data_IF_540674014519
#
_entry.id   IF_540674014519
#
_cell.length_a   1.000
_cell.length_b   1.000
_cell.length_c   1.000
_cell.angle_alpha   90.00
_cell.angle_beta   90.00
_cell.angle_gamma   90.00
#
_symmetry.space_group_name_H-M   'P 1'
#
loop_
_entity.id
_entity.type
_entity.pdbx_description
1 polymer ?
#
# COMPACT_ATOMS: atom_id res chain seq x y z
N UNK A 1 24.12 7.20 10.41
CA UNK A 1 22.69 8.25 11.21
C UNK A 1 21.23 7.79 11.16
N UNK A 2 20.88 7.31 10.47
CA UNK A 2 19.49 6.40 9.98
C UNK A 2 19.18 5.26 11.18
N UNK A 3 20.01 4.67 11.52
CA UNK A 3 20.36 3.58 12.60
C UNK A 3 19.80 3.43 13.59
N UNK A 4 20.37 5.35 14.29
CA UNK A 4 19.86 5.52 15.58
C UNK A 4 18.34 6.31 15.36
N UNK A 5 17.67 6.64 14.75
CA UNK A 5 16.25 7.16 14.54
C UNK A 5 14.87 5.62 14.57
N UNK A 6 15.44 4.35 14.11
CA UNK A 6 14.42 3.25 14.14
C UNK A 6 14.68 2.43 15.16
N UNK A 7 15.38 2.39 15.99
CA UNK A 7 15.90 1.42 16.74
C UNK A 7 16.88 0.52 16.04
N UNK A 8 17.60 -0.87 16.81
CA UNK A 8 18.31 -1.67 16.20
C UNK A 8 17.12 -2.69 15.79
N UNK A 9 17.32 -3.00 14.39
CA UNK A 9 16.47 -4.31 14.17
C UNK A 9 17.06 -5.31 14.86
N UNK A 10 15.87 -6.14 15.21
CA UNK A 10 16.25 -7.73 15.92
C UNK A 10 17.46 -7.65 15.12
N UNK A 11 17.95 -8.60 15.74
CA UNK A 11 19.49 -9.63 16.07
C UNK A 11 19.21 -10.37 14.18
N UNK A 12 18.21 -11.30 14.07
CA UNK A 12 17.97 -12.15 12.65
C UNK A 12 17.91 -10.88 11.79
N UNK A 13 17.31 -9.76 11.73
CA UNK A 13 17.24 -8.73 10.58
C UNK A 13 18.19 -8.02 10.26
N UNK A 14 19.34 -8.00 11.26
CA UNK A 14 20.50 -6.97 10.76
C UNK A 14 21.38 -7.48 9.47
N UNK A 15 21.54 -6.43 8.89
CA UNK A 15 22.68 -6.77 7.44
C UNK A 15 23.79 -7.60 8.56
N UNK A 16 24.07 -7.57 9.32
CA UNK A 16 25.53 -8.55 9.69
C UNK A 16 25.20 -10.03 10.32
N UNK A 17 23.83 -10.55 10.18
CA UNK A 17 23.71 -11.33 10.58
C UNK A 17 23.95 -12.74 9.16
N UNK A 18 24.59 -13.84 9.83
CA UNK A 18 24.89 -14.56 8.53
C UNK A 18 24.03 -15.60 7.48
N UNK A 19 22.90 -15.18 7.83
CA UNK A 19 21.42 -15.75 6.87
C UNK A 19 21.68 -14.41 6.21
N UNK A 20 21.30 -13.42 6.43
CA UNK A 20 20.90 -12.18 5.92
C UNK A 20 21.95 -11.78 5.17
N UNK A 21 23.52 -12.00 5.40
CA UNK A 21 24.41 -11.79 4.44
C UNK A 21 24.65 -12.47 3.30
N UNK A 22 23.96 -13.73 3.64
CA UNK A 22 23.86 -15.12 2.15
C UNK A 22 22.68 -14.82 1.14
N UNK A 23 21.32 -13.69 2.17
CA UNK A 23 20.63 -13.79 1.08
C UNK A 23 20.27 -12.68 0.63
N UNK A 24 21.35 -11.78 0.99
CA UNK A 24 21.92 -10.20 0.55
C UNK A 24 22.82 -10.56 -0.69
N UNK A 25 23.87 -11.24 -0.29
CA UNK A 25 25.12 -11.51 -1.27
C UNK A 25 24.74 -12.27 -2.44
N UNK A 26 23.49 -13.31 -2.78
CA UNK A 26 23.36 -14.08 -3.49
C UNK A 26 22.68 -12.78 -4.84
N UNK A 27 22.02 -11.63 -4.00
CA UNK A 27 22.11 -10.28 -5.20
C UNK A 27 23.10 -10.29 -6.01
N UNK A 28 23.17 -10.40 -7.26
CA UNK A 28 24.59 -10.40 -8.24
C UNK A 28 24.82 -8.24 -8.09
N UNK A 29 26.24 -8.12 -7.70
CA UNK A 29 27.03 -7.08 -7.79
C UNK A 29 26.46 -6.56 -8.94
N UNK A 30 25.99 -5.40 -8.91
CA UNK A 30 25.44 -4.61 -10.08
C UNK A 30 26.75 -3.64 -10.84
N UNK A 31 26.70 -4.40 -11.75
CA UNK A 31 28.09 -3.46 -12.62
C UNK A 31 27.59 -2.18 -12.60
N UNK A 32 28.72 -1.30 -13.14
CA UNK A 32 28.74 -0.17 -13.39
C UNK A 32 27.94 0.56 -14.22
N UNK A 33 27.86 -0.56 -15.19
CA UNK A 33 26.80 -0.23 -16.62
C UNK A 33 25.15 -0.58 -16.16
N UNK A 34 25.04 -1.65 -15.24
CA UNK A 34 23.85 -1.78 -15.06
C UNK A 34 23.35 -0.63 -13.55
N UNK A 35 24.32 0.06 -13.30
CA UNK A 35 23.82 1.25 -12.26
C UNK A 35 23.39 2.23 -13.41
N UNK A 36 24.32 2.79 -14.39
CA UNK A 36 23.44 4.06 -15.34
C UNK A 36 22.43 3.62 -15.80
N UNK A 37 22.10 2.09 -16.23
CA UNK A 37 20.72 1.82 -16.85
C UNK A 37 19.78 2.08 -15.76
N UNK A 38 20.21 1.35 -14.75
CA UNK A 38 19.32 1.80 -13.54
C UNK A 38 18.75 3.13 -13.26
N UNK A 39 19.70 3.91 -13.39
CA UNK A 39 19.15 5.05 -13.13
C UNK A 39 18.63 6.29 -14.21
N UNK A 40 19.20 5.45 -15.29
CA UNK A 40 18.12 6.10 -16.83
C UNK A 40 17.07 5.55 -16.18
N UNK A 41 16.53 4.07 -16.30
CA UNK A 41 15.33 3.94 -16.05
C UNK A 41 14.13 4.55 -15.12
N UNK A 42 14.88 4.86 -13.71
CA UNK A 42 14.91 5.53 -13.14
C UNK A 42 14.08 6.76 -13.42
N UNK A 43 15.25 7.48 -13.90
CA UNK A 43 14.64 9.18 -14.50
C UNK A 43 13.62 8.89 -15.59
N UNK A 44 13.59 8.11 -16.84
CA UNK A 44 12.75 7.52 -17.59
C UNK A 44 11.03 7.52 -16.46
N UNK A 45 11.22 6.47 -15.40
CA UNK A 45 10.01 6.79 -15.02
C UNK A 45 9.32 7.39 -14.19
N UNK A 46 10.66 8.18 -13.68
CA UNK A 46 10.13 9.93 -12.91
C UNK A 46 9.65 10.95 -13.79
N UNK A 47 10.19 10.56 -15.23
CA UNK A 47 9.21 11.93 -16.33
C UNK A 47 8.04 11.36 -16.95
N UNK A 48 8.15 10.19 -16.80
CA UNK A 48 6.45 9.60 -17.56
C UNK A 48 5.53 9.61 -16.27
N UNK A 49 6.08 9.29 -14.85
CA UNK A 49 5.12 9.54 -13.82
C UNK A 49 4.68 11.35 -13.77
N UNK A 50 5.55 11.77 -13.92
CA UNK A 50 5.47 13.33 -14.32
C UNK A 50 4.53 13.71 -15.19
N UNK A 51 4.66 13.17 -16.33
CA UNK A 51 3.77 13.58 -17.53
C UNK A 51 2.38 13.00 -17.33
N UNK A 52 2.84 11.74 -17.13
CA UNK A 52 0.48 11.65 -16.48
C UNK A 52 0.06 12.40 -15.54
N UNK A 53 1.05 12.78 -14.22
CA UNK A 53 0.64 13.25 -13.14
C UNK A 53 -0.11 14.70 -13.69
N UNK A 54 0.89 16.04 -14.87
CA UNK A 54 0.31 16.75 -15.12
C UNK A 54 -0.44 16.59 -16.19
N UNK A 55 -0.59 15.45 -16.73
CA UNK A 55 -1.81 15.43 -17.87
C UNK A 55 -3.23 15.10 -17.14
N UNK A 56 -3.28 14.51 -16.32
CA UNK A 56 -4.11 13.84 -15.22
C UNK A 56 -4.57 15.47 -14.56
N UNK A 57 -3.67 16.37 -13.92
CA UNK A 57 -3.92 17.56 -13.11
C UNK A 57 -4.55 18.41 -14.37
N UNK A 58 -4.05 18.70 -15.34
CA UNK A 58 -4.49 19.25 -16.32
C UNK A 58 -5.83 19.13 -17.54
N UNK A 59 -6.34 17.95 -16.99
CA UNK A 59 -7.51 17.11 -17.63
C UNK A 59 -7.03 17.42 -19.09
N UNK A 60 -5.88 16.58 -19.58
CA UNK A 60 -5.30 16.53 -20.43
C UNK A 60 -5.52 17.50 -21.44
N UNK A 61 -4.22 18.48 -20.95
CA UNK A 61 -4.53 20.19 -21.57
C UNK A 61 -4.88 20.76 -21.44
N UNK A 62 -6.53 20.56 -21.09
CA UNK A 62 -7.72 21.24 -21.26
C UNK A 62 -7.66 22.59 -20.88
N UNK A 63 -7.14 22.72 -19.33
CA UNK A 63 -6.63 23.83 -18.38
C UNK A 63 -5.25 23.86 -17.85
N UNK A 64 -4.80 25.48 -17.30
CA UNK A 64 -3.93 25.46 -16.53
C UNK A 64 -3.83 24.87 -15.33
N UNK A 65 -3.19 23.40 -14.62
CA UNK A 65 -3.10 22.60 -13.38
C UNK A 65 -2.73 24.10 -12.29
N UNK A 66 -2.32 24.72 -12.59
CA UNK A 66 -1.71 25.85 -11.51
C UNK A 66 -2.51 26.53 -11.07
N UNK A 67 -4.31 27.09 -11.47
CA UNK A 67 -5.28 27.17 -10.91
C UNK A 67 -5.89 26.77 -10.07
N UNK A 68 -5.74 25.62 -10.01
CA UNK A 68 -6.21 24.46 -9.07
C UNK A 68 -5.94 24.93 -7.28
N UNK A 69 -6.94 24.52 -6.39
CA UNK A 69 -6.15 24.76 -4.95
C UNK A 69 -4.75 23.60 -4.95
N UNK A 70 -4.06 24.19 -4.29
CA UNK A 70 -2.90 23.44 -3.92
C UNK A 70 -2.90 21.94 -3.38
N UNK A 71 -3.39 21.88 -2.63
CA UNK A 71 -3.99 20.32 -2.23
C UNK A 71 -4.58 19.66 -3.41
N UNK A 72 -4.75 20.42 -4.48
CA UNK A 72 -6.31 19.36 -5.20
C UNK A 72 -5.10 19.02 -6.21
N UNK A 73 -4.18 19.99 -6.76
CA UNK A 73 -2.94 19.78 -7.64
C UNK A 73 -1.73 18.94 -7.26
N UNK A 74 -1.66 19.38 -5.59
CA UNK A 74 -0.51 17.88 -5.45
C UNK A 74 -1.72 16.81 -5.61
N UNK A 75 -2.29 16.51 -5.28
CA UNK A 75 -3.30 15.20 -5.34
C UNK A 75 -2.95 14.73 -6.19
N UNK A 76 -3.98 15.65 -8.03
CA UNK A 76 -4.28 14.78 -9.05
C UNK A 76 -2.65 14.96 -9.75
N UNK A 77 -1.98 15.59 -9.56
CA UNK A 77 -0.77 15.58 -10.21
C UNK A 77 0.59 14.15 -9.74
N UNK A 78 0.19 13.53 -8.31
CA UNK A 78 0.59 12.41 -7.16
C UNK A 78 0.06 11.30 -7.83
N UNK A 79 -1.35 11.91 -7.96
CA UNK A 79 -2.68 10.30 -7.58
C UNK A 79 -1.94 9.11 -8.23
N UNK A 80 -1.73 8.86 -9.52
CA UNK A 80 -1.94 8.40 -10.52
C UNK A 80 -0.02 7.37 -10.43
N UNK A 81 1.09 8.28 -10.18
CA UNK A 81 2.22 7.65 -9.75
C UNK A 81 2.47 7.16 -8.50
N UNK A 82 1.75 7.53 -7.46
CA UNK A 82 2.07 6.64 -6.20
C UNK A 82 0.62 5.75 -6.36
N UNK A 83 -0.20 5.20 -6.83
CA UNK A 83 -1.20 4.44 -7.24
C UNK A 83 -0.45 3.01 -8.17
N UNK A 84 -0.20 3.61 -9.12
CA UNK A 84 1.25 2.37 -10.17
C UNK A 84 2.32 1.71 -9.66
N UNK A 85 2.89 2.98 -8.69
CA UNK A 85 4.07 2.66 -7.78
C UNK A 85 3.39 1.39 -6.50
N UNK A 86 2.45 1.76 -5.94
CA UNK A 86 1.80 1.09 -4.83
C UNK A 86 1.70 -0.21 -5.49
N UNK A 87 0.90 -0.94 -6.85
CA UNK A 87 0.44 -1.85 -7.02
C UNK A 87 1.87 -2.12 -7.49
N UNK A 88 2.88 -1.59 -7.93
CA UNK A 88 4.14 -2.24 -8.39
C UNK A 88 5.01 -3.06 -7.27
N UNK A 89 4.85 -2.24 -6.20
CA UNK A 89 5.30 -2.83 -4.65
C UNK A 89 4.67 -4.17 -3.86
N UNK A 90 3.23 -3.99 -4.02
CA UNK A 90 2.42 -4.96 -3.75
C UNK A 90 2.87 -6.50 -4.39
N UNK A 91 2.49 -6.18 -5.68
CA UNK A 91 2.96 -7.34 -6.44
C UNK A 91 4.16 -8.02 -6.57
N UNK A 92 5.32 -6.93 -6.20
CA UNK A 92 6.77 -7.10 -5.79
C UNK A 92 6.93 -7.24 -4.16
N UNK A 93 6.47 -7.27 -3.21
CA UNK A 93 6.52 -8.46 -1.75
C UNK A 93 5.57 -9.50 -1.63
N UNK A 94 4.81 -9.96 -2.90
CA UNK A 94 3.92 -10.77 -2.83
C UNK A 94 4.64 -12.48 -3.57
N UNK A 95 5.10 -11.86 -4.73
CA UNK A 95 5.29 -12.49 -5.59
C UNK A 95 6.84 -13.71 -5.41
N UNK A 96 7.75 -12.58 -5.32
CA UNK A 96 9.09 -13.50 -5.11
C UNK A 96 9.05 -14.42 -3.99
N UNK A 97 8.61 -14.13 -2.64
CA UNK A 97 8.57 -15.14 -1.59
C UNK A 97 7.72 -16.30 -1.94
N UNK A 98 6.77 -16.52 -2.97
CA UNK A 98 6.35 -17.86 -3.50
C UNK A 98 6.73 -19.10 -3.86
N UNK A 99 8.21 -18.71 -4.25
CA UNK A 99 8.98 -19.29 -5.40
C UNK A 99 9.78 -20.22 -4.10
N UNK A 100 9.93 -19.07 -2.73
CA UNK A 100 10.92 -19.27 -2.24
C UNK A 100 11.51 -20.69 -1.64
N UNK A 101 10.64 -21.78 -0.76
CA UNK A 101 11.28 -22.94 -0.47
C UNK A 101 11.40 -23.69 -1.88
N UNK A 102 10.39 -23.64 -3.01
CA UNK A 102 11.33 -24.68 -4.03
C UNK A 102 12.25 -24.13 -4.15
N UNK A 103 12.46 -23.20 -4.87
CA UNK A 103 13.96 -22.59 -4.84
C UNK A 103 15.56 -23.09 -3.84
N UNK A 104 14.92 -22.68 -2.67
CA UNK A 104 16.06 -24.04 -1.21
C UNK A 104 15.69 -25.28 -1.65
N UNK A 105 14.91 -26.26 -1.72
CA UNK A 105 15.10 -27.26 -2.14
C UNK A 105 15.73 -28.17 -3.18
N UNK A 106 15.85 -26.81 -4.44
CA UNK A 106 16.47 -27.10 -5.79
C UNK A 106 17.67 -27.10 -4.93
N UNK A 107 18.07 -25.83 -4.76
CA UNK A 107 19.62 -25.47 -4.05
C UNK A 107 19.95 -26.89 -2.87
N UNK A 108 19.26 -27.57 -2.62
CA UNK A 108 19.49 -28.74 -1.84
C UNK A 108 20.13 -28.07 -0.12
N UNK A 109 19.81 -26.68 -0.05
CA UNK A 109 20.06 -26.18 0.81
C UNK A 109 18.65 -26.81 2.39
N UNK A 110 17.28 -26.67 1.70
CA UNK A 110 16.41 -27.49 2.60
C UNK A 110 17.02 -27.83 4.01
N UNK A 111 17.57 -29.71 3.26
CA UNK A 111 17.32 -30.26 4.59
C UNK A 111 18.63 -30.24 5.47
N UNK A 112 19.36 -29.05 5.10
CA UNK A 112 20.57 -28.51 5.90
C UNK A 112 19.68 -27.71 6.93
N UNK A 113 19.06 -27.00 6.46
CA UNK A 113 17.83 -25.78 7.57
C UNK A 113 16.91 -26.61 8.06
N UNK A 114 15.79 -27.61 7.88
CA UNK A 114 14.97 -28.22 8.56
C UNK A 114 15.77 -29.07 9.87
N UNK A 115 17.32 -29.94 9.59
CA UNK A 115 17.81 -30.44 10.57
C UNK A 115 18.33 -29.60 11.75
N UNK A 116 18.50 -28.17 11.36
CA UNK A 116 18.93 -27.20 12.42
C UNK A 116 18.15 -26.52 13.31
N UNK A 117 18.27 -26.66 15.28
CA UNK A 117 16.99 -26.32 15.56
C UNK A 117 16.93 -24.75 15.34
N UNK A 118 15.65 -24.60 14.98
CA UNK A 118 14.61 -23.32 14.65
C UNK A 118 15.40 -22.37 13.25
N UNK A 119 16.17 -23.39 12.65
CA UNK A 119 16.51 -22.83 11.38
C UNK A 119 15.63 -22.46 10.07
N UNK A 120 14.40 -23.18 10.23
CA UNK A 120 13.62 -22.83 9.07
C UNK A 120 12.71 -21.81 9.54
N UNK A 121 12.66 -21.38 11.40
CA UNK A 121 12.27 -20.61 11.84
C UNK A 121 12.68 -19.07 11.32
N UNK A 122 13.85 -19.35 11.53
CA UNK A 122 15.11 -18.12 11.14
C UNK A 122 15.00 -17.63 9.82
N UNK A 123 15.14 -18.93 8.78
CA UNK A 123 15.23 -18.55 7.41
C UNK A 123 13.88 -17.53 7.27
N UNK A 124 12.93 -18.14 7.18
CA UNK A 124 11.47 -17.56 7.16
C UNK A 124 11.33 -16.31 7.43
N UNK A 125 11.81 -15.90 8.76
CA UNK A 125 12.04 -14.40 8.92
C UNK A 125 12.75 -13.41 8.60
N UNK A 126 14.13 -14.24 8.37
CA UNK A 126 15.21 -13.08 7.78
C UNK A 126 14.68 -12.89 5.98
N UNK A 127 14.15 -14.16 5.37
CA UNK A 127 13.20 -13.75 3.78
C UNK A 127 12.26 -12.70 3.96
N UNK A 128 11.33 -12.18 4.82
CA UNK A 128 10.24 -11.66 5.37
C UNK A 128 11.22 -9.92 5.48
N UNK A 129 12.26 -9.90 5.90
CA UNK A 129 12.57 -9.09 6.92
C UNK A 129 13.44 -8.64 5.51
N UNK A 130 14.23 -9.26 4.63
CA UNK A 130 14.86 -8.94 3.16
C UNK A 130 14.00 -7.97 2.32
N UNK A 131 12.74 -8.62 1.52
CA UNK A 131 12.04 -8.13 1.07
C UNK A 131 11.45 -6.75 1.41
N UNK A 132 10.58 -6.89 3.08
CA UNK A 132 10.32 -5.41 3.55
C UNK A 132 11.47 -4.66 3.74
N UNK A 133 12.22 -4.73 4.32
CA UNK A 133 13.38 -3.94 5.01
C UNK A 133 14.85 -3.44 4.14
N UNK A 134 15.06 -4.31 2.90
CA UNK A 134 16.16 -4.08 2.40
C UNK A 134 15.58 -3.89 0.90
N UNK A 135 15.03 -4.50 0.57
CA UNK A 135 14.74 -4.55 -1.15
C UNK A 135 13.75 -3.66 -1.25
N UNK A 136 12.47 -3.47 -0.54
CA UNK A 136 11.04 -2.75 -1.11
C UNK A 136 11.42 -1.37 -0.30
N UNK A 137 12.48 -0.84 0.10
CA UNK A 137 12.75 0.20 1.53
C UNK A 137 12.85 1.50 0.49
N UNK A 138 13.93 1.46 -0.76
CA UNK A 138 13.98 2.64 -1.49
C UNK A 138 12.61 3.48 -1.74
N UNK A 139 11.69 2.47 -2.06
CA UNK A 139 10.44 2.44 -2.88
C UNK A 139 9.63 2.85 -2.21
N UNK A 140 9.43 2.23 -1.18
CA UNK A 140 8.36 3.09 0.56
C UNK A 140 8.83 4.04 0.61
N UNK A 141 10.20 4.45 0.80
CA UNK A 141 10.58 6.58 1.07
C UNK A 141 9.86 6.95 0.38
N UNK A 142 10.02 6.81 -1.45
CA UNK A 142 9.55 7.56 -1.91
C UNK A 142 7.90 7.43 -1.70
N UNK A 143 7.17 6.68 -1.80
CA UNK A 143 5.41 6.88 -1.23
C UNK A 143 5.35 7.52 -0.04
N UNK A 144 6.62 7.06 1.14
CA UNK A 144 5.94 8.03 2.29
C UNK A 144 6.63 9.44 1.90
N UNK A 145 7.53 9.81 1.55
CA UNK A 145 7.92 11.58 1.10
C UNK A 145 6.66 12.10 0.36
N UNK A 146 5.86 11.14 -0.95
CA UNK A 146 5.11 11.97 -1.40
C UNK A 146 3.54 12.27 -0.36
N UNK A 147 3.71 10.61 0.09
CA UNK A 147 2.40 10.69 1.46
C UNK A 147 2.56 11.95 2.22
N UNK A 148 3.73 12.20 2.60
CA UNK A 148 4.24 13.54 3.43
C UNK A 148 3.56 14.79 2.59
N UNK A 149 4.11 14.71 1.55
CA UNK A 149 4.09 16.50 0.98
C UNK A 149 2.41 16.40 0.75
N UNK A 150 1.93 15.18 -0.02
CA UNK A 150 0.55 15.48 0.77
C UNK A 150 -0.42 15.54 1.68
N UNK A 151 0.33 15.29 2.40
CA UNK A 151 -0.13 15.60 4.28
C UNK A 151 0.25 16.91 4.33
N UNK A 152 1.43 17.87 3.80
CA UNK A 152 1.49 19.21 3.59
C UNK A 152 0.64 20.10 3.11
N UNK A 153 0.16 19.92 1.88
CA UNK A 153 -1.11 20.64 1.24
C UNK A 153 -2.23 20.34 1.93
N UNK A 154 -2.59 19.31 2.52
CA UNK A 154 -3.71 18.87 3.36
C UNK A 154 -4.05 19.55 4.93
N UNK A 155 -2.27 20.03 5.63
CA UNK A 155 -2.34 21.03 6.57
C UNK A 155 -2.33 22.51 5.85
N UNK A 156 -1.61 22.70 4.68
CA UNK A 156 -1.73 23.96 4.31
C UNK A 156 -3.06 24.47 4.03
N UNK A 157 -4.09 23.79 3.51
CA UNK A 157 -5.46 24.48 2.89
C UNK A 157 -6.35 23.90 4.39
N UNK A 158 -5.93 23.01 5.33
CA UNK A 158 -6.85 23.20 6.74
C UNK A 158 -6.49 24.54 7.39
N UNK A 159 -5.11 25.12 7.14
CA UNK A 159 -4.56 26.26 7.81
C UNK A 159 -4.95 27.78 6.89
N UNK A 160 -4.89 27.47 5.82
CA UNK A 160 -5.14 28.70 5.24
C UNK A 160 -6.86 29.29 5.56
N UNK A 161 -7.70 28.53 5.71
CA UNK A 161 -8.79 29.06 5.79
C UNK A 161 -9.43 29.22 7.48
N UNK A 162 -8.25 28.97 8.12
CA UNK A 162 -8.77 29.40 9.64
C UNK A 162 -9.26 28.42 10.48
N UNK A 163 -9.83 26.78 9.62
CA UNK A 163 -10.19 25.79 10.18
C UNK A 163 -11.92 26.02 9.69
N UNK A 164 -12.48 26.71 9.22
CA UNK A 164 -13.70 27.09 8.26
C UNK A 164 -14.24 25.81 7.57
N UNK A 165 -12.97 25.09 7.02
CA UNK A 165 -12.65 24.39 5.67
C UNK A 165 -13.23 23.54 6.18
N UNK A 166 -12.99 22.76 7.38
CA UNK A 166 -13.01 21.70 7.80
C UNK A 166 -14.23 21.87 8.05
N UNK A 167 -15.17 22.60 8.86
CA UNK A 167 -16.45 23.25 9.33
C UNK A 167 -17.06 23.09 8.55
N UNK A 168 -17.32 23.85 6.92
CA UNK A 168 -18.20 23.39 5.70
C UNK A 168 -17.87 21.98 5.70
N UNK A 169 -17.25 21.76 5.11
CA UNK A 169 -17.06 19.81 5.03
C UNK A 169 -17.67 19.32 5.89
N UNK A 170 -17.87 19.30 6.71
CA UNK A 170 -18.17 19.14 8.12
C UNK A 170 -19.77 18.51 8.49
N UNK A 171 -20.42 20.00 7.89
CA UNK A 171 -21.58 20.52 7.87
C UNK A 171 -22.75 19.43 7.15
N UNK A 172 -22.40 18.85 6.02
CA UNK A 172 -23.46 17.72 5.65
C UNK A 172 -23.10 16.08 6.37
N UNK A 173 -22.02 16.00 7.04
CA UNK A 173 -22.27 14.33 7.72
C UNK A 173 -23.11 14.01 8.33
N UNK A 174 -23.12 12.75 7.83
CA UNK A 174 -24.20 12.15 9.04
C UNK A 174 -23.50 10.75 9.63
N UNK A 175 -23.74 10.90 10.99
CA UNK A 175 -24.33 11.61 12.07
C UNK A 175 -23.57 12.79 12.01
N UNK A 176 -24.15 14.01 12.86
CA UNK A 176 -23.96 15.01 13.19
C UNK A 176 -22.74 14.90 13.89
N UNK A 177 -21.47 15.17 13.91
CA UNK A 177 -20.42 14.95 15.33
C UNK A 177 -19.60 16.27 15.44
N UNK A 178 -19.28 16.29 16.60
CA UNK A 178 -18.91 17.73 17.13
C UNK A 178 -17.50 18.09 16.67
N UNK A 179 -16.42 19.30 16.23
CA UNK A 179 -15.78 19.23 15.35
C UNK A 179 -14.32 18.80 16.10
N UNK A 180 -14.04 18.68 17.43
CA UNK A 180 -12.72 17.71 17.90
C UNK A 180 -13.23 16.46 17.83
N UNK A 181 -14.31 15.92 17.78
CA UNK A 181 -14.12 14.48 17.24
C UNK A 181 -14.41 14.17 15.62
N UNK A 182 -14.39 14.97 14.51
CA UNK A 182 -13.96 15.24 13.45
C UNK A 182 -12.57 15.73 13.25
N UNK A 183 -11.87 15.90 14.03
CA UNK A 183 -10.55 16.31 13.84
C UNK A 183 -9.86 15.26 14.17
N UNK A 184 -10.71 14.72 15.11
CA UNK A 184 -9.84 13.40 15.84
C UNK A 184 -9.63 12.20 14.54
N UNK A 185 -11.25 11.85 13.73
CA UNK A 185 -11.30 11.12 12.90
C UNK A 185 -10.50 11.07 11.60
N UNK A 186 -10.43 12.84 11.18
CA UNK A 186 -9.02 13.10 10.39
C UNK A 186 -8.12 12.66 10.60
N UNK A 187 -7.43 12.67 11.84
CA UNK A 187 -6.14 12.64 12.03
C UNK A 187 -6.01 10.95 12.15
N UNK A 188 -7.01 9.98 12.49
CA UNK A 188 -6.71 8.60 12.62
C UNK A 188 -6.87 8.18 10.93
N UNK A 189 -7.60 8.91 9.98
CA UNK A 189 -7.92 8.95 8.30
C UNK A 189 -5.80 9.05 7.66
N UNK A 190 -5.25 10.31 8.54
CA UNK A 190 -4.03 10.58 8.04
C UNK A 190 -2.79 9.60 8.40
N UNK A 191 -3.04 8.87 9.63
CA UNK A 191 -2.22 7.99 10.40
C UNK A 191 -2.75 7.16 9.77
N UNK A 192 -3.80 5.85 9.41
CA UNK A 192 -4.04 4.40 8.63
C UNK A 192 -3.13 5.22 7.14
N UNK A 193 -3.14 6.47 6.74
CA UNK A 193 -2.95 6.56 5.06
C UNK A 193 -1.15 6.68 5.10
N UNK A 194 -0.17 7.18 6.51
CA UNK A 194 0.95 6.86 6.37
C UNK A 194 1.19 5.22 7.13
N UNK A 195 0.73 4.28 7.47
CA UNK A 195 0.95 3.56 8.28
C UNK A 195 0.55 2.23 7.11
N UNK A 196 -0.62 2.33 6.37
CA UNK A 196 -1.16 1.03 5.81
C UNK A 196 0.13 0.87 4.29
N UNK A 197 0.82 1.48 3.73
CA UNK A 197 1.99 0.59 2.90
C UNK A 197 2.42 -0.08 3.34
N UNK A 198 2.86 0.04 4.80
CA UNK A 198 4.01 -0.40 5.41
C UNK A 198 3.25 -1.92 6.11
N UNK A 199 2.26 -2.17 6.52
CA UNK A 199 1.36 -3.35 6.89
C UNK A 199 1.10 -3.73 5.82
N UNK A 200 0.74 -3.40 4.24
CA UNK A 200 -0.10 -4.11 3.10
C UNK A 200 1.70 -4.82 2.43
N UNK A 201 2.42 -4.28 2.90
CA UNK A 201 4.24 -4.87 1.94
C UNK A 201 4.25 -6.13 3.48
N UNK A 202 4.01 -6.13 4.36
CA UNK A 202 4.34 -6.77 5.62
C UNK A 202 3.71 -7.91 5.18
N UNK A 203 2.50 -7.80 5.16
CA UNK A 203 1.05 -8.95 4.81
C UNK A 203 1.51 -9.27 3.71
N UNK A 204 1.05 -8.97 2.53
CA UNK A 204 1.72 -9.50 1.19
C UNK A 204 2.62 -10.20 1.07
N UNK A 205 4.27 -10.04 1.89
CA UNK A 205 5.66 -10.78 1.67
C UNK A 205 5.03 -12.18 2.96
N UNK A 206 4.13 -12.04 4.28
CA UNK A 206 3.92 -13.09 4.49
C UNK A 206 2.85 -13.58 4.19
N UNK A 207 2.16 -13.83 3.18
CA UNK A 207 1.33 -14.28 2.26
C UNK A 207 1.75 -15.36 1.43
N UNK A 208 2.68 -14.14 0.58
CA UNK A 208 3.27 -15.01 -0.46
C UNK A 208 4.67 -16.27 0.36
N UNK A 209 5.04 -16.23 1.21
CA UNK A 209 5.85 -17.16 2.18
C UNK A 209 4.61 -17.98 2.49
N UNK A 210 3.50 -17.45 3.40
CA UNK A 210 2.76 -18.97 3.59
C UNK A 210 2.02 -19.55 2.25
N UNK A 211 2.23 -18.88 0.89
CA UNK A 211 1.85 -19.55 -0.53
C UNK A 211 2.83 -20.35 -0.88
N UNK A 212 4.06 -20.38 -0.76
CA UNK A 212 5.26 -20.86 -1.01
C UNK A 212 5.20 -22.35 -0.16
N UNK A 213 4.16 -22.48 0.94
CA UNK A 213 4.45 -23.55 1.96
C UNK A 213 3.61 -24.75 1.02
N UNK A 214 2.74 -24.65 0.19
CA UNK A 214 2.00 -25.29 -0.47
C UNK A 214 2.03 -26.09 -1.80
N UNK A 215 3.13 -24.72 -2.35
CA UNK A 215 3.49 -25.23 -3.87
C UNK A 215 4.87 -26.03 -3.87
N UNK A 216 4.71 -26.93 -4.62
CA UNK A 216 5.64 -27.88 -4.47
C UNK A 216 6.29 -28.06 -6.06
N UNK A 217 5.79 -27.69 -7.17
CA UNK A 217 5.74 -27.63 -8.80
C UNK A 217 5.77 -26.25 -8.91
N UNK A 218 7.27 -26.19 -9.50
CA UNK A 218 7.28 -25.09 -10.66
C UNK A 218 5.95 -24.13 -11.22
N UNK A 219 5.63 -25.29 -12.01
CA UNK A 219 4.77 -24.93 -13.24
C UNK A 219 3.26 -24.87 -12.47
N UNK A 220 2.83 -24.89 -11.10
CA UNK A 220 2.10 -24.70 -10.13
C UNK A 220 2.21 -22.97 -9.55
N UNK A 221 3.75 -22.67 -8.97
CA UNK A 221 4.40 -21.49 -8.87
C UNK A 221 4.56 -20.44 -9.73
N UNK A 222 4.29 -20.66 -10.83
CA UNK A 222 3.81 -19.71 -11.69
C UNK A 222 2.46 -19.48 -12.32
N UNK A 223 1.64 -20.89 -12.09
CA UNK A 223 0.36 -20.29 -12.64
C UNK A 223 -0.33 -19.41 -11.41
N UNK A 224 0.41 -19.71 -10.58
CA UNK A 224 -0.22 -19.01 -9.12
C UNK A 224 0.01 -17.73 -9.23
N UNK A 225 1.45 -17.17 -9.84
CA UNK A 225 1.99 -16.28 -9.79
C UNK A 225 1.49 -15.19 -10.67
N UNK A 226 0.98 -15.69 -11.59
CA UNK A 226 0.17 -15.20 -13.04
C UNK A 226 -0.96 -14.60 -12.54
N UNK A 227 -2.16 -15.88 -12.06
CA UNK A 227 -3.24 -15.72 -11.58
C UNK A 227 -3.42 -14.48 -10.44
N UNK A 228 -2.39 -14.38 -9.28
CA UNK A 228 -1.94 -12.87 -8.44
C UNK A 228 -2.57 -12.15 -8.74
N UNK A 229 -1.21 -12.00 -9.77
CA UNK A 229 -0.48 -10.52 -10.49
C UNK A 229 -1.76 -9.74 -11.37
N UNK A 230 -2.89 -11.62 -12.04
CA UNK A 230 -4.33 -10.83 -13.03
C UNK A 230 -4.97 -10.80 -11.49
N UNK A 231 -5.45 -11.36 -10.47
CA UNK A 231 -5.94 -10.78 -9.69
C UNK A 231 -6.18 -9.44 -9.11
N UNK A 232 -4.65 -9.11 -8.87
CA UNK A 232 -4.04 -7.92 -7.76
C UNK A 232 -4.57 -6.54 -9.33
N UNK A 233 -4.30 -7.32 -10.53
CA UNK A 233 -4.18 -6.09 -11.84
C UNK A 233 -5.71 -5.90 -11.85
N UNK A 234 -6.90 -6.55 -11.65
CA UNK A 234 -8.28 -6.41 -12.20
C UNK A 234 -8.90 -6.02 -10.71
N UNK A 235 -8.19 -5.95 -9.83
CA UNK A 235 -8.48 -5.40 -8.50
C UNK A 235 -8.24 -3.79 -8.53
N UNK A 236 -7.08 -3.47 -9.10
CA UNK A 236 -6.36 -2.03 -8.60
C UNK A 236 -7.50 -1.28 -10.03
N UNK A 237 -7.16 -2.10 -11.00
CA UNK A 237 -8.08 -1.45 -12.16
C UNK A 237 -9.37 -1.09 -11.79
N UNK A 238 -10.16 -1.99 -11.27
CA UNK A 238 -11.83 -1.87 -10.72
C UNK A 238 -11.74 -0.72 -10.03
N UNK A 239 -11.21 -0.66 -8.88
CA UNK A 239 -10.98 0.70 -7.83
C UNK A 239 -10.86 1.42 -8.48
N UNK A 240 -9.68 1.78 -10.14
CA UNK A 240 -9.48 2.65 -10.53
C UNK A 240 -10.82 3.31 -11.38
N UNK A 241 -11.39 2.21 -12.30
CA UNK A 241 -12.70 2.42 -12.59
C UNK A 241 -13.99 2.93 -11.32
N UNK A 242 -14.12 2.57 -10.26
CA UNK A 242 -14.81 3.10 -9.58
C UNK A 242 -14.03 4.62 -8.88
N UNK A 243 -12.95 5.01 -8.68
CA UNK A 243 -12.33 6.20 -8.32
C UNK A 243 -12.72 7.13 -9.03
N UNK A 244 -12.75 7.12 -11.09
CA UNK A 244 -12.65 8.06 -11.83
C UNK A 244 -14.19 8.00 -11.92
N UNK A 245 -15.05 7.25 -11.71
CA UNK A 245 -16.81 7.26 -11.53
C UNK A 245 -16.87 7.82 -10.20
N UNK A 246 -16.58 7.81 -8.99
CA UNK A 246 -16.84 8.81 -7.83
C UNK A 246 -16.05 10.22 -7.89
N UNK A 247 -14.82 10.14 -8.98
CA UNK A 247 -14.89 11.82 -9.40
C UNK A 247 -15.90 12.46 -10.27
N UNK A 248 -16.82 11.70 -10.98
CA UNK A 248 -17.61 12.34 -11.48
C UNK A 248 -19.08 12.76 -10.82
N UNK A 249 -18.97 14.08 -10.37
CA UNK A 249 -20.42 14.30 -9.21
C UNK A 249 -21.71 13.51 -9.86
N UNK A 250 -22.15 13.63 -11.35
CA UNK A 250 -23.29 13.37 -11.68
C UNK A 250 -23.27 11.81 -11.43
N UNK A 251 -22.24 10.94 -11.84
CA UNK A 251 -22.57 9.68 -11.71
C UNK A 251 -21.97 9.47 -9.98
N UNK A 252 -21.36 9.66 -9.12
CA UNK A 252 -21.19 10.05 -7.78
C UNK A 252 -22.39 10.19 -7.27
N UNK A 253 -23.52 11.48 -7.21
CA UNK A 253 -24.79 11.28 -6.83
C UNK A 253 -25.81 9.82 -7.20
N UNK A 254 -25.48 9.06 -8.43
CA UNK A 254 -25.92 7.85 -8.57
C UNK A 254 -25.74 6.71 -8.10
N UNK A 255 -24.08 6.80 -7.91
CA UNK A 255 -23.54 5.75 -6.87
C UNK A 255 -23.64 5.56 -5.87
N UNK A 256 -23.43 6.78 -4.96
CA UNK A 256 -23.75 6.85 -3.44
C UNK A 256 -24.69 7.43 -2.96
N UNK A 257 -25.88 7.56 -3.66
CA UNK A 257 -27.10 7.70 -2.92
C UNK A 257 -27.58 6.54 -2.59
N UNK A 258 -28.17 6.99 -1.00
CA UNK A 258 -28.37 5.97 0.50
C UNK A 258 -30.12 5.75 -0.90
N UNK A 259 -30.48 6.30 -1.75
CA UNK A 259 -32.28 5.94 -2.33
C UNK A 259 -31.75 5.18 -3.65
N UNK A 260 -30.61 4.56 -3.76
CA UNK A 260 -29.98 3.91 -5.13
C UNK A 260 -30.83 2.37 -4.25
N UNK A 261 -32.08 1.62 -4.94
CA UNK A 261 -32.33 0.32 -4.00
C UNK A 261 -31.65 -0.72 -4.29
N UNK A 262 -30.36 -0.40 -5.23
CA UNK A 262 -29.38 -1.65 -5.51
C UNK A 262 -28.45 -1.68 -4.87
N UNK A 263 -28.18 -0.82 -3.53
CA UNK A 263 -26.78 -1.40 -2.84
C UNK A 263 -27.09 -0.84 -1.29
N UNK A 264 -27.34 -2.10 -0.44
CA UNK A 264 -27.51 -1.87 1.06
C UNK A 264 -26.43 -0.73 1.43
N UNK A 265 -26.68 0.10 2.18
CA UNK A 265 -25.68 0.98 3.04
C UNK A 265 -24.04 0.25 3.29
N UNK A 266 -24.55 -0.73 4.33
CA UNK A 266 -23.56 -1.70 4.86
C UNK A 266 -22.36 -2.66 3.66
N UNK A 267 -23.24 -2.48 2.84
CA UNK A 267 -21.97 -3.13 1.51
C UNK A 267 -21.33 -2.01 0.53
N UNK A 268 -21.71 -0.70 0.29
CA UNK A 268 -21.38 0.20 -0.10
C UNK A 268 -20.21 0.63 1.33
N UNK A 269 -20.32 0.69 2.25
CA UNK A 269 -19.38 1.06 3.47
C UNK A 269 -18.08 -0.01 3.18
N UNK A 270 -18.28 -1.59 3.06
CA UNK A 270 -17.32 -2.41 3.05
C UNK A 270 -16.23 -2.56 1.83
N UNK A 271 -17.42 -1.88 0.41
CA UNK A 271 -16.84 -1.37 -0.64
C UNK A 271 -15.94 -0.29 -0.85
N UNK A 272 -16.28 0.80 -0.03
CA UNK A 272 -14.88 2.02 0.21
C UNK A 272 -13.82 1.59 1.06
N UNK A 273 -14.28 0.84 2.46
CA UNK A 273 -13.11 0.23 3.23
C UNK A 273 -12.11 -0.35 2.28
N UNK A 274 -13.02 -1.63 1.45
CA UNK A 274 -12.14 -2.47 0.88
C UNK A 274 -11.26 -1.38 -0.38
N UNK A 275 -12.01 -0.59 -0.73
CA UNK A 275 -10.99 0.21 -2.02
C UNK A 275 -9.71 0.78 -0.85
N UNK A 276 -9.88 1.84 -0.02
CA UNK A 276 -9.12 2.46 0.79
C UNK A 276 -7.90 0.69 1.13
N UNK A 277 -8.35 -0.06 1.83
CA UNK A 277 -7.47 -0.87 2.44
C UNK A 277 -6.37 -2.14 0.98
N UNK A 278 -7.09 -2.14 0.04
CA UNK A 278 -6.70 -3.11 -0.93
C UNK A 278 -6.02 -2.01 -1.96
N UNK A 279 -4.75 -2.63 -2.68
CA UNK A 279 -3.95 -1.31 -3.68
C UNK A 279 -3.75 0.23 -3.14
N UNK A 280 -3.84 0.16 -1.41
CA UNK A 280 -3.44 1.72 -0.66
C UNK A 280 -4.00 2.59 -1.24
N UNK A 281 -5.30 2.39 -1.83
CA UNK A 281 -5.90 3.47 -2.27
C UNK A 281 -6.58 4.84 -1.55
N UNK A 282 -5.93 4.03 0.25
CA UNK A 282 -6.37 5.28 1.29
C UNK A 282 -5.47 6.65 1.35
N UNK A 283 -4.08 6.55 0.16
CA UNK A 283 -4.04 7.75 -0.79
C UNK A 283 -5.20 8.81 -0.87
N UNK A 284 -6.40 8.71 -0.62
CA UNK A 284 -7.62 8.97 -1.11
C UNK A 284 -7.72 10.26 0.36
N UNK A 285 -7.62 9.72 0.92
CA UNK A 285 -8.45 10.09 2.55
C UNK A 285 -6.88 11.41 2.77
N UNK A 286 -5.86 11.35 2.01
CA UNK A 286 -5.01 12.56 1.79
C UNK A 286 -5.37 13.69 0.95
N UNK A 287 -6.83 13.68 0.58
CA UNK A 287 -7.84 14.85 -0.25
C UNK A 287 -8.53 15.23 0.16
N UNK A 288 -8.81 16.04 1.09
CA UNK A 288 -10.58 16.04 1.83
C UNK A 288 -11.66 16.91 0.68
N UNK A 289 -11.05 17.69 -0.48
CA UNK A 289 -12.13 17.81 -1.20
C UNK A 289 -12.74 17.02 -1.95
N UNK A 290 -12.07 15.43 -2.39
CA UNK A 290 -12.69 14.33 -2.72
C UNK A 290 -13.74 14.07 -1.64
N UNK A 291 -12.85 13.45 -0.28
CA UNK A 291 -13.39 12.41 0.06
C UNK A 291 -14.25 12.90 1.39
N UNK A 292 -13.84 14.02 2.16
CA UNK A 292 -15.12 14.62 2.60
C UNK A 292 -16.16 15.06 1.97
N UNK A 293 -15.99 16.34 0.94
CA UNK A 293 -16.81 16.68 0.23
C UNK A 293 -17.88 15.75 -0.74
N UNK A 294 -17.38 14.77 -1.47
CA UNK A 294 -18.37 13.87 -1.77
C UNK A 294 -18.86 12.12 -0.98
N UNK A 295 -17.47 11.62 -0.59
CA UNK A 295 -17.86 10.85 0.58
C UNK A 295 -18.53 11.03 1.75
N UNK A 296 -18.21 11.38 2.72
CA UNK A 296 -18.47 11.97 3.73
C UNK A 296 -20.19 12.84 3.70
N UNK A 297 -20.28 13.77 2.76
CA UNK A 297 -21.90 13.93 2.36
C UNK A 297 -22.67 13.42 1.99
N UNK A 298 -22.07 11.95 1.26
CA UNK A 298 -23.30 11.18 0.62
C UNK A 298 -23.62 9.48 1.21
N UNK A 299 -22.39 9.72 1.73
CA UNK A 299 -22.16 8.07 2.46
C UNK A 299 -22.38 7.91 3.79
N UNK A 300 -23.56 7.55 3.96
CA UNK A 300 -23.76 7.65 5.80
C UNK A 300 -22.76 6.92 6.64
N UNK A 301 -22.42 7.50 7.56
CA UNK A 301 -21.01 7.36 8.56
C UNK A 301 -19.62 7.51 8.33
N UNK A 302 -19.68 7.65 6.56
CA UNK A 302 -18.43 7.46 5.52
C UNK A 302 -17.19 8.55 6.28
N UNK A 303 -17.88 9.19 7.08
CA UNK A 303 -16.08 9.33 8.25
C UNK A 303 -15.95 8.96 8.96
N UNK A 304 -16.10 7.45 9.45
CA UNK A 304 -15.70 6.84 10.21
C UNK A 304 -14.57 6.11 8.88
N UNK A 305 -14.74 5.72 8.03
CA UNK A 305 -13.99 5.11 6.77
C UNK A 305 -12.33 5.80 7.40
N UNK A 306 -11.97 6.70 7.64
CA UNK A 306 -10.61 7.01 8.06
C UNK A 306 -10.34 6.01 9.57
N UNK A 307 -11.15 6.09 10.45
CA UNK A 307 -11.15 4.99 11.75
C UNK A 307 -10.97 3.71 11.12
N UNK A 308 -11.72 3.29 10.46
CA UNK A 308 -12.10 1.96 9.92
C UNK A 308 -10.57 1.08 9.21
N UNK A 309 -10.14 2.13 8.54
CA UNK A 309 -9.14 1.84 7.71
C UNK A 309 -7.69 2.00 8.75
N UNK A 310 -7.79 2.48 9.78
CA UNK A 310 -6.99 2.15 10.75
C UNK A 310 -6.82 0.81 11.42
N UNK A 311 -7.86 0.93 11.71
CA UNK A 311 -8.55 -1.02 12.10
C UNK A 311 -7.78 -1.82 11.17
N UNK A 312 -7.61 -1.54 10.50
CA UNK A 312 -7.44 -2.31 9.05
C UNK A 312 -6.12 -2.50 9.10
N UNK A 313 -5.64 -1.61 9.40
CA UNK A 313 -3.78 -1.42 9.68
C UNK A 313 -3.28 -2.43 10.66
N UNK A 314 -4.14 -2.04 11.65
CA UNK A 314 -3.61 -3.51 12.69
C UNK A 314 -4.12 -4.84 12.55
N UNK A 315 -5.01 -4.99 11.90
CA UNK A 315 -5.91 -6.60 11.53
C UNK A 315 -4.67 -6.89 10.58
N UNK A 316 -4.09 -6.14 9.55
CA UNK A 316 -3.30 -6.41 8.63
C UNK A 316 -1.87 -6.81 9.44
N UNK A 317 -1.21 -6.08 10.43
CA UNK A 317 -0.28 -6.21 11.14
C UNK A 317 -0.40 -7.76 12.13
N UNK A 318 -1.27 -7.78 12.73
CA UNK A 318 -1.72 -8.82 13.20
C UNK A 318 -2.03 -10.35 12.32
N UNK A 319 -2.49 -9.95 11.18
CA UNK A 319 -2.57 -11.51 10.26
C UNK A 319 -0.80 -11.61 9.75
N UNK A 320 -0.41 -10.72 9.62
CA UNK A 320 1.07 -11.09 9.49
C UNK A 320 1.97 -11.79 10.06
N UNK A 321 1.47 -11.42 11.51
CA UNK A 321 2.27 -12.04 12.47
C UNK A 321 1.80 -13.20 12.38
N UNK A 322 0.58 -13.55 12.57
CA UNK A 322 -0.06 -14.79 12.39
C UNK A 322 0.10 -15.93 11.25
N UNK A 323 -0.05 -15.31 10.38
CA UNK A 323 0.51 -15.95 8.44
C UNK A 323 2.06 -16.26 8.83
N UNK A 324 3.26 -15.66 9.72
CA UNK A 324 4.39 -15.84 9.88
C UNK A 324 4.58 -17.40 10.75
N UNK A 325 3.74 -16.96 11.68
CA UNK A 325 4.34 -18.17 12.78
C UNK A 325 3.38 -19.32 12.07
N UNK A 326 2.25 -19.45 11.16
CA UNK A 326 1.64 -20.31 10.59
C UNK A 326 2.54 -21.13 9.53
N UNK A 327 3.17 -20.23 8.52
CA UNK A 327 4.09 -20.63 7.65
C UNK A 327 4.95 -21.15 7.69
N UNK A 328 6.10 -20.71 9.50
CA UNK A 328 6.74 -21.57 10.09
C UNK A 328 6.66 -23.20 10.28
N UNK A 329 5.53 -23.00 10.92
CA UNK A 329 5.15 -24.67 11.49
C UNK A 329 4.92 -25.27 10.70
N UNK A 330 4.26 -25.04 9.47
CA UNK A 330 3.81 -25.63 8.39
C UNK A 330 5.09 -26.11 8.05
N UNK A 331 6.31 -25.08 7.54
CA UNK A 331 7.82 -25.41 6.92
C UNK A 331 8.41 -26.32 7.62
N UNK A 332 7.90 -26.51 8.74
CA UNK A 332 9.13 -27.27 9.63
C UNK A 332 8.10 -28.99 9.22
N UNK A 333 6.87 -28.94 9.02
CA UNK A 333 6.38 -30.41 8.88
C UNK A 333 6.08 -30.96 7.63
N UNK A 334 7.24 -30.23 6.51
CA UNK A 334 7.15 -29.90 5.04
C UNK A 334 8.19 -31.23 4.53
N UNK A 335 7.82 -32.72 4.25
CA UNK A 335 8.81 -33.57 3.99
C UNK A 335 8.75 -33.45 1.98
#
# INVERSE_FOLDING_TARGET
MLGRLIGNLPDWAQKKHPHMRYLISGEQKSTRIGRIIALLSLLTILGVFGMIGYANASNFFQYNPFDLPFSMFLFEFLFWGMLILQVGVAISALLPPIGFIASEKAKQTWDGIRTTHQGVGLLMRARWSVVVFHRLRPVMIVLWIARLVLIGGLLYDLTGFGGEYLRSLSANITPKLDQVVVIVLVVMGITASLLMPLTAIGFNTALGLWLSTWMKKRVYIALLQTMLVMFLAIMAGGFAILFLRIRDEQIASQLLSPSSEYIPTILLWFLLLGFAVFADWGITFLYLGLYAGTIWAKVPYGIFLGAGALVMVFIQAFLTDRLMAWTIRRAERLE
#
